data_IF_503551603179
#
_entry.id   IF_503551603179
#
_cell.length_a   1.000
_cell.length_b   1.000
_cell.length_c   1.000
_cell.angle_alpha   90.00
_cell.angle_beta   90.00
_cell.angle_gamma   90.00
#
_symmetry.space_group_name_H-M   'P 1'
#
loop_
_entity.id
_entity.type
_entity.pdbx_description
1 polymer ?
#
# COMPACT_ATOMS: atom_id res chain seq x y z
N UNK A 1 50.08 28.42 29.53
CA UNK A 1 49.56 28.86 31.28
C UNK A 1 48.30 29.40 30.80
N UNK A 2 47.43 28.26 31.30
CA UNK A 2 47.12 28.12 32.49
C UNK A 2 45.96 28.75 33.69
N UNK A 3 44.74 28.13 33.58
CA UNK A 3 43.70 28.48 34.81
C UNK A 3 42.55 28.50 34.23
N UNK A 4 41.76 27.51 34.31
CA UNK A 4 40.87 26.54 35.32
C UNK A 4 40.12 27.13 35.86
N UNK A 5 38.71 26.54 35.66
CA UNK A 5 38.15 26.00 36.84
C UNK A 5 36.86 27.40 37.37
N UNK A 6 35.68 27.54 37.73
CA UNK A 6 34.87 26.18 38.52
C UNK A 6 33.52 26.66 38.84
N UNK A 7 32.51 25.88 38.35
CA UNK A 7 31.36 25.97 38.74
C UNK A 7 30.65 26.30 40.53
N UNK A 8 29.84 27.11 41.07
CA UNK A 8 29.35 26.39 41.88
C UNK A 8 27.67 25.85 42.15
N UNK A 9 27.30 24.71 42.86
CA UNK A 9 27.54 23.86 43.76
C UNK A 9 25.96 24.80 44.36
N UNK A 10 25.13 22.95 44.62
CA UNK A 10 24.42 22.96 44.90
C UNK A 10 24.02 23.66 46.77
N UNK A 11 22.45 24.29 46.95
CA UNK A 11 22.40 24.00 48.68
C UNK A 11 20.61 23.85 48.61
N UNK A 12 20.19 22.58 48.72
CA UNK A 12 19.29 22.48 49.89
C UNK A 12 18.62 23.81 50.70
N UNK A 13 17.26 23.37 50.64
CA UNK A 13 16.31 22.97 51.84
C UNK A 13 15.16 23.55 51.44
N UNK A 14 13.91 22.34 51.03
CA UNK A 14 13.79 21.97 52.28
C UNK A 14 11.81 22.28 52.96
N UNK A 15 11.38 21.24 52.38
CA UNK A 15 9.66 21.40 52.48
C UNK A 15 9.27 21.70 54.35
N UNK A 16 8.18 21.87 54.84
CA UNK A 16 6.74 20.74 53.86
C UNK A 16 5.16 21.24 53.97
N UNK A 17 4.33 20.40 53.56
CA UNK A 17 2.75 19.62 53.69
C UNK A 17 2.07 20.64 53.73
N UNK A 18 0.93 20.65 53.76
CA UNK A 18 -0.07 19.79 52.96
C UNK A 18 -1.13 19.71 52.46
N UNK A 19 -1.64 19.85 51.44
CA UNK A 19 -2.20 18.33 51.67
C UNK A 19 -3.06 17.74 50.06
N UNK A 20 -3.27 16.23 50.09
CA UNK A 20 -4.41 15.58 48.95
C UNK A 20 -4.98 15.86 47.57
N UNK A 21 -4.55 15.33 47.23
CA UNK A 21 -5.32 15.53 45.87
C UNK A 21 -5.08 13.87 45.26
N UNK A 22 -5.38 12.63 45.21
CA UNK A 22 -4.80 11.53 44.88
C UNK A 22 -5.58 11.38 43.27
N UNK A 23 -5.02 11.49 42.05
CA UNK A 23 -5.52 11.07 41.19
C UNK A 23 -4.43 9.81 40.37
N UNK A 24 -5.21 8.62 41.26
CA UNK A 24 -4.66 7.94 40.05
C UNK A 24 -3.72 7.67 38.96
N UNK A 25 -2.87 7.90 38.17
CA UNK A 25 -2.50 7.90 36.86
C UNK A 25 -2.90 6.21 36.72
N UNK A 26 -4.20 6.04 35.99
CA UNK A 26 -4.65 4.84 35.82
C UNK A 26 -3.55 4.69 34.65
N UNK A 27 -3.10 3.71 34.29
CA UNK A 27 -1.85 2.95 33.24
C UNK A 27 -3.40 2.58 32.58
N UNK A 28 -3.57 2.86 31.46
CA UNK A 28 -4.00 2.58 30.48
C UNK A 28 -3.23 1.65 29.88
N UNK A 29 -3.71 0.14 30.26
CA UNK A 29 -3.35 -0.96 29.84
C UNK A 29 -3.41 -1.17 28.51
N UNK A 30 -2.55 -1.14 27.17
CA UNK A 30 -2.09 -1.84 25.98
C UNK A 30 -2.92 -2.43 26.02
N UNK A 31 -4.34 -2.32 25.07
CA UNK A 31 -5.43 -3.65 25.10
C UNK A 31 -4.10 -4.19 24.12
N UNK A 32 -3.58 -6.10 24.35
CA UNK A 32 -2.99 -6.39 23.43
C UNK A 32 -3.76 -6.72 22.08
N UNK A 33 -3.70 -5.76 21.15
CA UNK A 33 -4.80 -5.84 19.90
C UNK A 33 -4.10 -7.07 19.51
N UNK A 34 -5.44 -7.69 19.18
CA UNK A 34 -5.22 -9.34 18.34
C UNK A 34 -3.87 -8.89 17.13
N UNK A 35 -2.90 -9.82 17.18
CA UNK A 35 -1.84 -9.78 15.91
C UNK A 35 -2.53 -9.36 14.71
N UNK A 36 -1.83 -8.06 14.57
CA UNK A 36 -2.58 -7.61 12.75
C UNK A 36 -2.45 -8.62 11.86
N UNK A 37 -3.38 -8.17 11.34
CA UNK A 37 -3.86 -9.74 9.97
C UNK A 37 -3.97 -8.62 8.64
N UNK A 38 -3.39 -8.98 7.62
CA UNK A 38 -4.29 -8.86 6.11
C UNK A 38 -5.77 -8.66 5.96
N UNK A 39 -6.47 -7.72 5.87
CA UNK A 39 -7.59 -7.78 5.55
C UNK A 39 -7.60 -8.48 4.14
N UNK A 40 -8.12 -9.81 3.96
CA UNK A 40 -9.05 -10.06 2.42
C UNK A 40 -10.66 -9.78 2.44
N UNK A 41 -11.34 -8.94 1.12
CA UNK A 41 -12.34 -9.24 0.99
C UNK A 41 -12.86 -9.39 -0.51
N UNK A 42 -13.84 -9.10 -0.43
CA UNK A 42 -14.57 -9.41 -2.14
C UNK A 42 -14.49 -7.74 -2.42
N UNK A 43 -15.06 -7.07 -1.22
CA UNK A 43 -15.80 -5.34 -1.75
C UNK A 43 -14.80 -4.81 -0.58
N UNK A 44 -14.33 -3.78 -1.24
CA UNK A 44 -13.94 -2.42 -0.09
C UNK A 44 -14.85 -1.77 0.40
N UNK A 45 -15.12 -1.04 1.35
CA UNK A 45 -15.88 0.06 1.63
C UNK A 45 -15.85 1.41 0.55
N UNK A 46 -16.74 2.26 -0.01
CA UNK A 46 -16.73 3.45 -0.51
C UNK A 46 -15.41 4.49 0.17
N UNK A 47 -15.64 4.58 1.36
CA UNK A 47 -14.76 5.66 2.14
C UNK A 47 -13.40 5.57 2.15
N UNK A 48 -13.03 4.31 1.72
CA UNK A 48 -11.42 4.03 2.02
C UNK A 48 -11.00 4.25 0.48
N UNK A 49 -11.62 3.55 -0.36
CA UNK A 49 -11.30 3.82 -1.95
C UNK A 49 -11.62 5.45 -2.44
N UNK A 50 -12.06 6.40 -1.85
CA UNK A 50 -11.59 7.60 -1.73
C UNK A 50 -10.76 8.50 -1.27
N UNK A 51 -10.59 7.56 -0.32
CA UNK A 51 -9.29 8.30 0.51
C UNK A 51 -7.71 7.86 0.33
N UNK A 52 -8.02 6.41 -0.32
CA UNK A 52 -6.62 5.63 -0.55
C UNK A 52 -6.27 5.76 -1.82
N UNK A 53 -7.10 5.52 -3.01
CA UNK A 53 -6.83 5.58 -4.02
C UNK A 53 -6.86 6.69 -4.70
N UNK A 54 -7.02 7.84 -4.09
CA UNK A 54 -6.71 9.24 -4.46
C UNK A 54 -5.34 9.81 -4.92
N UNK A 55 -5.43 9.81 -6.01
CA UNK A 55 -3.79 9.79 -6.86
C UNK A 55 -3.15 11.34 -6.45
N UNK A 56 -3.30 11.99 -5.11
CA UNK A 56 -2.24 13.22 -4.91
C UNK A 56 -0.59 12.64 -4.06
N UNK A 57 0.04 13.54 -4.58
CA UNK A 57 1.44 13.26 -4.10
C UNK A 57 1.53 12.89 -2.96
N UNK A 58 0.84 14.08 -2.32
CA UNK A 58 1.05 14.33 -0.73
C UNK A 58 -0.42 14.18 0.26
N UNK A 59 -0.60 13.26 1.00
CA UNK A 59 -1.62 13.26 2.18
C UNK A 59 -1.35 12.70 3.17
N UNK A 60 -0.58 12.83 4.20
CA UNK A 60 -1.06 12.76 5.78
C UNK A 60 -1.51 11.58 5.82
N UNK A 61 -1.13 10.55 7.05
CA UNK A 61 -1.65 9.69 6.83
C UNK A 61 -2.53 8.06 5.96
N UNK A 62 -1.50 8.54 4.75
CA UNK A 62 -1.31 7.04 3.74
C UNK A 62 -0.91 6.07 4.42
N UNK A 63 -0.78 5.73 5.57
CA UNK A 63 0.45 4.64 6.24
C UNK A 63 -0.08 3.24 5.32
N UNK A 64 -1.18 2.95 4.49
CA UNK A 64 -2.03 1.14 4.37
C UNK A 64 -1.82 1.51 2.89
N UNK A 65 -1.15 0.43 2.32
CA UNK A 65 -1.14 -0.05 0.73
C UNK A 65 -2.53 -0.79 0.94
N UNK A 66 -3.56 -0.49 -0.28
CA UNK A 66 -4.52 -1.12 -0.89
C UNK A 66 -4.12 -1.99 -2.15
N UNK A 67 -4.50 -3.03 -2.40
CA UNK A 67 -4.37 -3.95 -3.86
C UNK A 67 -5.72 -4.42 -3.64
N UNK A 68 -6.07 -4.21 -4.83
CA UNK A 68 -7.29 -5.15 -5.70
C UNK A 68 -6.25 -5.66 -6.81
N UNK A 69 -6.95 -7.13 -6.90
CA UNK A 69 -5.94 -7.75 -7.65
C UNK A 69 -7.65 -8.44 -8.68
N UNK A 70 -7.14 -8.97 -9.83
CA UNK A 70 -7.74 -10.16 -10.38
C UNK A 70 -6.59 -11.31 -11.00
N UNK A 71 -7.07 -11.98 -10.76
CA UNK A 71 -6.56 -13.47 -11.00
C UNK A 71 -6.74 -14.11 -11.63
N UNK A 72 -6.18 -14.60 -12.98
CA UNK A 72 -6.93 -15.20 -14.00
C UNK A 72 -6.36 -16.76 -14.30
N UNK A 73 -6.19 -18.07 -13.75
CA UNK A 73 -5.42 -19.16 -14.39
C UNK A 73 -6.08 -19.60 -15.56
N UNK A 74 -5.24 -20.52 -16.07
CA UNK A 74 -4.93 -20.95 -17.36
C UNK A 74 -4.85 -22.15 -17.35
N UNK A 75 -4.67 -23.61 -16.61
CA UNK A 75 -4.46 -24.99 -16.60
C UNK A 75 -5.34 -26.16 -16.98
N UNK A 76 -5.96 -27.08 -16.48
CA UNK A 76 -6.80 -27.89 -16.48
C UNK A 76 -8.36 -27.07 -16.53
N UNK A 77 -8.18 -25.92 -15.57
CA UNK A 77 -9.76 -25.02 -15.49
C UNK A 77 -8.80 -24.18 -15.87
N UNK A 78 -10.08 -23.20 -16.13
CA UNK A 78 -9.59 -21.57 -16.17
C UNK A 78 -10.46 -21.09 -14.84
N UNK A 79 -10.16 -20.16 -14.09
CA UNK A 79 -10.58 -19.99 -13.00
C UNK A 79 -10.34 -18.29 -12.62
N UNK A 80 -11.30 -17.73 -12.20
CA UNK A 80 -10.62 -16.08 -12.44
C UNK A 80 -11.22 -15.72 -10.42
N UNK A 81 -10.34 -15.11 -10.01
CA UNK A 81 -10.44 -14.63 -9.25
C UNK A 81 -10.66 -13.34 -8.67
N UNK A 82 -11.07 -12.46 -7.89
CA UNK A 82 -10.62 -11.21 -7.31
C UNK A 82 -10.91 -11.12 -6.24
N UNK A 83 -10.38 -10.20 -5.58
CA UNK A 83 -10.80 -9.46 -4.48
C UNK A 83 -9.58 -8.18 -4.05
N UNK A 84 -9.62 -7.81 -2.83
CA UNK A 84 -9.10 -6.79 -2.21
C UNK A 84 -7.74 -7.81 -1.09
N UNK A 85 -6.95 -6.88 -0.99
CA UNK A 85 -5.65 -7.27 0.18
C UNK A 85 -5.58 -5.58 0.86
N UNK A 86 -5.10 -5.48 2.09
CA UNK A 86 -4.97 -4.10 2.86
C UNK A 86 -4.17 -4.40 3.89
N UNK A 87 -3.06 -3.52 4.21
CA UNK A 87 -1.94 -3.58 4.93
C UNK A 87 -2.66 -2.98 6.33
N UNK A 88 -3.19 -3.20 6.76
CA UNK A 88 -3.29 -2.67 8.19
C UNK A 88 -2.20 -2.73 9.16
N UNK A 89 -1.12 -2.45 9.35
CA UNK A 89 -0.45 -1.71 10.06
C UNK A 89 0.29 -3.30 10.75
N UNK A 90 0.61 -4.42 9.35
CA UNK A 90 1.71 -5.32 9.66
C UNK A 90 2.92 -5.48 8.89
N UNK A 91 4.18 -6.40 9.32
CA UNK A 91 5.39 -6.20 9.61
C UNK A 91 5.62 -6.81 7.46
N UNK A 92 4.50 -6.59 6.22
CA UNK A 92 5.06 -7.12 5.37
C UNK A 92 3.25 -6.38 4.24
N UNK A 93 4.06 -5.82 3.29
CA UNK A 93 3.26 -4.55 2.33
C UNK A 93 2.56 -5.87 1.55
N UNK A 94 1.26 -5.36 1.02
CA UNK A 94 0.07 -5.58 -0.09
C UNK A 94 0.47 -7.09 -0.93
N UNK A 95 1.88 -6.21 -1.53
CA UNK A 95 2.10 -7.28 -2.89
C UNK A 95 3.07 -7.92 -2.05
N UNK A 96 3.48 -8.49 -0.97
CA UNK A 96 4.17 -9.45 -0.64
C UNK A 96 2.97 -10.15 0.11
N UNK A 97 2.66 -9.91 0.71
CA UNK A 97 0.83 -10.34 0.80
C UNK A 97 0.49 -11.34 0.38
N UNK A 98 0.24 -11.01 -1.34
CA UNK A 98 -0.51 -11.45 -2.36
C UNK A 98 0.43 -12.41 -2.64
N UNK A 99 1.81 -12.72 -2.64
CA UNK A 99 2.66 -14.17 -2.65
C UNK A 99 2.58 -15.16 -1.86
N UNK A 100 1.94 -14.74 -0.59
CA UNK A 100 2.13 -15.28 0.51
C UNK A 100 0.48 -16.48 0.59
N UNK A 101 -0.49 -15.58 0.46
CA UNK A 101 -1.50 -15.72 0.92
C UNK A 101 -2.71 -16.37 -0.25
N UNK A 102 -2.58 -15.60 -1.33
CA UNK A 102 -3.39 -15.56 -2.42
C UNK A 102 -2.60 -16.44 -3.57
N UNK A 103 -1.50 -16.43 -4.08
CA UNK A 103 -0.63 -16.89 -5.10
C UNK A 103 0.64 -17.26 -4.61
N UNK A 104 0.46 -18.34 -3.13
CA UNK A 104 1.90 -18.89 -2.78
C UNK A 104 2.32 -19.62 -3.60
N UNK A 105 1.89 -20.69 -4.63
CA UNK A 105 2.41 -21.39 -5.49
C UNK A 105 2.04 -21.37 -6.69
N UNK A 106 2.74 -21.29 -8.05
CA UNK A 106 2.50 -21.68 -9.12
C UNK A 106 2.30 -23.06 -10.16
N UNK A 107 1.70 -23.53 -10.69
CA UNK A 107 2.02 -24.84 -11.14
C UNK A 107 2.31 -25.04 -12.18
N UNK A 108 3.42 -25.78 -12.98
CA UNK A 108 4.19 -25.25 -14.16
C UNK A 108 3.39 -25.43 -15.20
N UNK A 109 2.21 -26.63 -15.20
CA UNK A 109 1.41 -26.35 -16.23
C UNK A 109 0.11 -25.41 -16.19
N UNK A 110 0.31 -24.34 -15.92
CA UNK A 110 -0.68 -23.33 -15.24
C UNK A 110 -0.45 -22.47 -15.76
N UNK A 111 -1.05 -21.28 -16.62
CA UNK A 111 -0.74 -19.88 -16.77
C UNK A 111 -1.09 -18.85 -16.29
N UNK A 112 -0.69 -17.66 -15.35
CA UNK A 112 -1.62 -16.89 -14.35
C UNK A 112 -1.39 -15.69 -14.78
N UNK A 113 -2.45 -14.77 -15.25
CA UNK A 113 -2.20 -13.61 -15.38
C UNK A 113 -2.69 -13.03 -14.74
N UNK A 114 -2.23 -12.05 -14.02
CA UNK A 114 -2.46 -10.99 -12.51
C UNK A 114 -2.25 -9.54 -12.91
N UNK A 115 -3.37 -8.51 -12.51
CA UNK A 115 -3.61 -7.59 -12.73
C UNK A 115 -3.98 -7.23 -11.61
N UNK A 116 -3.00 -6.19 -10.75
CA UNK A 116 -3.18 -5.97 -9.49
C UNK A 116 -3.84 -3.60 -9.98
N UNK A 117 -4.67 -3.34 -9.36
CA UNK A 117 -4.88 -1.72 -9.04
C UNK A 117 -4.61 -1.59 -7.64
N UNK A 118 -3.35 -0.48 -7.55
CA UNK A 118 -2.59 -0.34 -6.09
C UNK A 118 -2.54 1.17 -6.28
N UNK A 119 -3.30 1.72 -5.12
CA UNK A 119 -2.86 2.89 -4.81
C UNK A 119 -1.90 3.74 -5.14
N UNK A 120 -0.60 3.10 -5.28
CA UNK A 120 0.88 4.04 -5.37
C UNK A 120 1.67 2.82 -6.13
N UNK A 121 2.68 3.00 -6.80
CA UNK A 121 3.52 2.21 -6.68
C UNK A 121 4.34 1.44 -5.86
N UNK A 122 4.78 0.24 -5.81
CA UNK A 122 5.46 -0.66 -5.04
C UNK A 122 7.07 -0.06 -4.53
N UNK A 123 7.54 -0.16 -3.28
CA UNK A 123 8.55 0.51 -2.58
C UNK A 123 9.39 -0.76 -2.83
N UNK A 124 10.78 -0.29 -3.39
CA UNK A 124 12.24 -0.72 -3.61
C UNK A 124 12.00 -2.05 -3.21
N UNK A 125 12.10 -2.72 -1.60
CA UNK A 125 11.41 -4.08 -1.32
C UNK A 125 10.79 -4.90 -1.83
N UNK A 126 9.96 -4.53 -2.23
CA UNK A 126 8.43 -4.95 -2.46
C UNK A 126 9.02 -5.11 -4.36
N UNK A 127 9.10 -4.00 -5.08
CA UNK A 127 9.79 -4.16 -6.56
C UNK A 127 10.37 -5.65 -6.83
N UNK A 128 11.74 -5.66 -5.77
CA UNK A 128 12.77 -6.68 -5.66
C UNK A 128 12.22 -8.00 -5.68
N UNK A 129 11.48 -7.88 -4.64
CA UNK A 129 10.05 -9.54 -4.10
C UNK A 129 9.33 -9.83 -5.55
N UNK A 130 8.91 -9.29 -6.00
CA UNK A 130 7.95 -9.15 -7.64
C UNK A 130 9.19 -9.58 -8.44
N UNK A 131 10.30 -8.65 -9.09
CA UNK A 131 10.90 -9.08 -9.59
C UNK A 131 11.70 -10.44 -9.39
N UNK A 132 12.03 -10.50 -8.53
CA UNK A 132 12.05 -12.18 -7.81
C UNK A 132 11.38 -13.36 -8.44
N UNK A 133 10.31 -13.10 -8.06
CA UNK A 133 8.95 -13.73 -8.13
C UNK A 133 8.81 -13.99 -9.86
N UNK A 134 8.79 -12.98 -10.31
CA UNK A 134 8.70 -13.18 -12.43
C UNK A 134 9.53 -13.72 -12.41
N UNK A 135 11.02 -14.03 -12.36
CA UNK A 135 12.00 -14.60 -12.55
C UNK A 135 12.25 -15.46 -12.10
N UNK A 136 11.53 -16.32 -11.43
CA UNK A 136 10.91 -18.16 -10.95
C UNK A 136 10.10 -18.23 -11.67
N UNK A 137 8.86 -17.78 -11.77
CA UNK A 137 7.84 -18.40 -12.40
C UNK A 137 7.37 -17.94 -13.75
N UNK A 138 8.13 -18.65 -14.85
CA UNK A 138 7.91 -17.85 -16.34
C UNK A 138 6.52 -17.72 -16.51
N UNK A 139 5.66 -18.98 -15.80
CA UNK A 139 4.46 -18.78 -16.34
C UNK A 139 3.38 -17.50 -15.73
N UNK A 140 3.52 -17.11 -14.84
CA UNK A 140 2.71 -15.37 -14.40
C UNK A 140 3.35 -14.66 -15.18
N UNK A 141 2.53 -13.98 -15.05
CA UNK A 141 2.15 -12.48 -16.32
C UNK A 141 1.43 -11.38 -14.79
N UNK A 142 1.92 -10.47 -15.02
CA UNK A 142 1.68 -9.58 -13.75
C UNK A 142 1.47 -8.31 -14.95
N UNK A 143 0.40 -7.68 -14.59
CA UNK A 143 0.64 -6.06 -14.91
C UNK A 143 -0.09 -5.24 -13.22
N UNK A 144 0.49 -4.22 -13.48
CA UNK A 144 0.24 -3.16 -12.12
C UNK A 144 -0.10 -2.29 -12.44
N UNK A 145 -1.29 -1.96 -12.46
CA UNK A 145 -2.03 -0.55 -12.62
C UNK A 145 -2.07 0.34 -11.36
N UNK A 146 -1.28 1.32 -11.21
CA UNK A 146 -0.49 2.52 -10.12
C UNK A 146 -1.41 3.69 -10.31
N UNK A 147 -2.07 4.51 -9.13
CA UNK A 147 -2.39 5.23 -9.15
C UNK A 147 -1.60 6.31 -9.65
N UNK A 148 -0.33 6.68 -8.35
CA UNK A 148 0.68 7.19 -8.51
C UNK A 148 2.06 6.24 -8.36
N UNK A 149 2.82 7.25 -8.76
CA UNK A 149 4.49 6.81 -8.27
C UNK A 149 4.54 6.88 -6.44
N UNK A 150 5.11 6.02 -6.07
CA UNK A 150 5.85 5.83 -4.69
C UNK A 150 7.37 6.65 -5.05
N UNK A 151 7.95 7.85 -4.69
CA UNK A 151 9.12 8.51 -4.22
C UNK A 151 9.97 7.73 -5.40
N UNK A 152 8.98 8.35 -6.88
CA UNK A 152 9.59 8.01 -8.28
C UNK A 152 11.02 8.83 -8.29
N UNK A 153 11.37 10.21 -7.59
CA UNK A 153 12.28 10.93 -8.06
C UNK A 153 14.20 10.30 -7.82
N UNK A 154 14.06 9.40 -6.48
CA UNK A 154 15.04 8.23 -6.12
C UNK A 154 15.51 7.27 -6.99
N UNK A 155 16.62 8.20 -6.91
CA UNK A 155 17.18 6.60 -8.05
C UNK A 155 17.59 5.39 -7.86
N UNK A 156 17.33 4.46 -6.56
CA UNK A 156 16.69 3.59 -6.11
C UNK A 156 15.72 3.01 -6.30
N UNK A 157 14.54 3.69 -6.57
CA UNK A 157 12.97 3.05 -6.84
C UNK A 157 12.83 3.46 -8.38
N UNK A 158 13.96 4.11 -9.16
CA UNK A 158 13.69 4.52 -10.56
C UNK A 158 14.25 2.71 -10.95
N UNK A 159 15.63 2.58 -10.55
CA UNK A 159 16.27 1.10 -10.75
C UNK A 159 15.73 0.40 -10.44
N UNK A 160 14.77 -0.06 -9.27
CA UNK A 160 13.84 -0.93 -8.60
C UNK A 160 12.36 -0.95 -9.79
N UNK A 161 12.04 -0.29 -10.38
CA UNK A 161 11.01 0.10 -11.57
C UNK A 161 11.61 -0.43 -12.98
N UNK A 162 12.76 -0.14 -13.06
CA UNK A 162 13.71 -0.92 -14.34
C UNK A 162 13.79 -2.25 -14.38
N UNK A 163 14.27 -2.71 -13.12
CA UNK A 163 14.51 -4.19 -12.72
C UNK A 163 13.16 -4.87 -13.17
N UNK A 164 12.10 -4.15 -12.59
CA UNK A 164 10.57 -4.94 -12.46
C UNK A 164 9.95 -5.27 -14.01
N UNK A 165 10.43 -4.28 -15.01
CA UNK A 165 9.89 -4.01 -16.29
C UNK A 165 10.88 -5.27 -17.28
N UNK A 166 11.89 -5.18 -17.32
CA UNK A 166 13.07 -6.08 -17.25
C UNK A 166 12.63 -7.59 -16.69
N UNK A 167 12.16 -8.02 -15.75
CA UNK A 167 11.54 -9.56 -15.32
C UNK A 167 10.31 -9.33 -16.28
N UNK A 168 9.32 -8.53 -16.57
CA UNK A 168 8.30 -9.11 -17.71
C UNK A 168 7.23 -8.36 -17.22
N UNK A 169 6.98 -7.73 -16.01
CA UNK A 169 6.14 -6.65 -15.16
C UNK A 169 5.78 -5.55 -16.22
N UNK A 170 4.26 -5.47 -16.29
CA UNK A 170 3.59 -4.64 -16.67
C UNK A 170 3.57 -3.08 -16.13
N UNK A 171 4.12 -2.62 -16.24
CA UNK A 171 3.95 -0.81 -15.37
C UNK A 171 3.13 -0.16 -16.00
N UNK A 172 1.59 0.50 -15.05
CA UNK A 172 0.80 1.85 -16.27
C UNK A 172 0.29 2.71 -15.11
N UNK A 173 0.36 3.24 -15.65
CA UNK A 173 -0.56 4.46 -14.47
C UNK A 173 -2.25 4.30 -14.89
N UNK A 174 -3.54 4.35 -14.00
CA UNK A 174 -4.26 4.27 -13.95
C UNK A 174 -4.82 5.54 -14.76
N UNK A 175 -5.81 5.22 -15.31
CA UNK A 175 -6.63 6.26 -15.89
C UNK A 175 -7.92 6.80 -15.30
N UNK A 176 -8.68 7.87 -15.62
CA UNK A 176 -10.02 7.71 -15.27
C UNK A 176 -11.22 6.59 -14.81
N UNK A 177 -10.48 5.82 -16.03
CA UNK A 177 -11.67 4.94 -16.25
C UNK A 177 -11.09 3.85 -15.50
N UNK A 178 -10.66 3.60 -15.56
CA UNK A 178 -9.48 2.21 -14.46
C UNK A 178 -10.20 2.61 -12.85
N UNK A 179 -10.07 3.96 -12.28
CA UNK A 179 -10.58 4.07 -11.28
C UNK A 179 -12.12 3.91 -11.20
N UNK A 180 -12.67 3.86 -12.49
CA UNK A 180 -14.30 3.86 -12.27
C UNK A 180 -14.53 2.04 -12.53
N UNK A 181 -13.26 1.80 -12.77
CA UNK A 181 -13.46 0.34 -13.03
C UNK A 181 -13.19 -0.52 -11.85
N UNK A 182 -12.34 0.40 -10.62
CA UNK A 182 -11.81 -0.60 -9.89
C UNK A 182 -13.26 0.02 -8.57
N UNK A 183 -13.79 1.09 -9.16
CA UNK A 183 -14.85 1.68 -8.04
C UNK A 183 -16.03 0.56 -8.39
N UNK A 184 -16.38 0.20 -9.66
CA UNK A 184 -18.05 -0.48 -9.92
C UNK A 184 -17.55 -2.20 -9.28
N UNK A 185 -16.22 -2.60 -9.59
CA UNK A 185 -16.27 -3.88 -9.49
C UNK A 185 -15.12 -4.44 -8.16
N UNK A 186 -15.13 -3.66 -7.23
CA UNK A 186 -14.33 -3.85 -6.02
C UNK A 186 -14.57 -3.20 -4.90
N UNK A 187 -15.48 -1.87 -5.10
CA UNK A 187 -16.13 -1.34 -4.18
C UNK A 187 -17.87 -1.93 -3.59
N UNK A 188 -17.99 -1.93 -2.35
CA UNK A 188 -19.33 -1.98 -1.84
C UNK A 188 -19.67 -1.13 -2.71
N UNK A 189 -21.30 -1.61 -3.01
CA UNK A 189 -22.37 -0.77 -3.04
C UNK A 189 -23.06 -0.83 -2.47
N UNK A 190 -23.81 0.32 -1.46
CA UNK A 190 -24.91 0.32 -0.63
C UNK A 190 -25.94 -0.49 -0.94
N UNK A 191 -26.48 -1.67 -0.13
CA UNK A 191 -27.53 -2.89 -0.67
C UNK A 191 -29.13 -2.20 -0.87
N UNK A 192 -29.90 -2.26 -1.83
CA UNK A 192 -31.31 -1.71 -1.87
C UNK A 192 -31.03 -0.15 -2.78
N UNK A 193 -30.06 0.32 -2.88
CA UNK A 193 -29.78 1.85 -3.93
C UNK A 193 -29.21 1.19 -5.23
N UNK A 194 -29.72 2.25 -6.32
CA UNK A 194 -28.86 2.27 -7.59
C UNK A 194 -27.49 2.19 -6.90
N UNK A 195 -26.82 1.58 -7.98
CA UNK A 195 -25.11 0.99 -7.59
C UNK A 195 -24.99 2.91 -8.62
N UNK A 196 -23.81 3.58 -6.71
CA UNK A 196 -23.49 4.88 -6.86
C UNK A 196 -22.70 4.97 -7.78
N UNK A 197 -22.53 5.52 -8.85
CA UNK A 197 -21.61 6.43 -9.95
C UNK A 197 -20.47 6.68 -9.41
N UNK A 198 -19.50 6.48 -10.00
CA UNK A 198 -17.79 6.95 -9.23
C UNK A 198 -18.34 8.52 -9.87
N UNK A 199 -17.91 9.69 -8.96
CA UNK A 199 -17.74 10.61 -9.00
C UNK A 199 -15.97 10.61 -8.96
N UNK A 200 -15.27 11.10 -10.06
CA UNK A 200 -14.03 11.48 -10.17
C UNK A 200 -13.85 13.02 -9.43
N UNK A 201 -12.35 12.81 -8.62
CA UNK A 201 -12.03 13.90 -8.49
C UNK A 201 -11.26 15.28 -9.22
N UNK A 202 -11.54 16.32 -9.22
CA UNK A 202 -11.12 17.28 -10.04
C UNK A 202 -9.94 17.19 -10.86
N UNK A 203 -8.79 16.55 -10.56
CA UNK A 203 -7.33 16.80 -10.80
C UNK A 203 -7.09 15.21 -10.59
N UNK A 204 -8.14 14.21 -11.37
CA UNK A 204 -7.49 12.96 -11.54
C UNK A 204 -6.98 12.80 -13.47
N UNK A 205 -7.21 13.44 -13.90
CA UNK A 205 -6.81 13.62 -15.42
C UNK A 205 -5.28 14.42 -15.09
N UNK A 206 -5.04 15.48 -14.46
CA UNK A 206 -4.10 15.87 -14.64
C UNK A 206 -2.99 15.11 -13.77
N UNK A 207 -3.47 14.58 -12.59
CA UNK A 207 -2.51 13.63 -12.21
C UNK A 207 -2.20 12.44 -13.11
N UNK A 208 -3.00 11.57 -13.19
CA UNK A 208 -2.47 10.43 -14.88
C UNK A 208 -1.77 10.87 -15.60
N UNK A 209 -1.77 12.02 -16.26
CA UNK A 209 -1.12 12.87 -17.20
C UNK A 209 0.41 12.97 -16.73
N UNK A 210 0.32 13.54 -15.47
CA UNK A 210 1.47 13.81 -14.46
C UNK A 210 2.33 12.13 -14.55
N UNK A 211 1.60 11.46 -14.05
CA UNK A 211 2.52 9.93 -13.73
C UNK A 211 3.34 9.33 -15.17
N UNK A 212 1.86 9.38 -16.06
CA UNK A 212 2.18 8.64 -16.93
C UNK A 212 3.45 9.36 -17.82
N UNK A 213 3.94 10.75 -18.00
CA UNK A 213 4.76 10.93 -18.21
C UNK A 213 5.88 10.71 -17.62
N UNK A 214 6.11 10.56 -15.98
CA UNK A 214 7.11 10.09 -15.85
C UNK A 214 7.56 9.10 -15.39
N UNK A 215 6.60 7.83 -15.45
CA UNK A 215 6.81 6.73 -15.75
C UNK A 215 7.56 6.43 -17.06
N UNK A 216 7.08 7.34 -18.30
CA UNK A 216 8.09 7.13 -19.42
C UNK A 216 9.09 7.68 -19.31
N UNK A 217 9.47 8.48 -18.65
CA UNK A 217 11.38 9.19 -18.34
C UNK A 217 11.51 7.80 -17.51
N UNK A 218 11.10 7.74 -17.08
CA UNK A 218 11.96 6.31 -15.98
C UNK A 218 12.28 5.03 -16.80
N UNK A 219 11.19 4.16 -17.34
CA UNK A 219 10.84 3.22 -17.82
C UNK A 219 11.79 2.98 -19.72
#
# INVERSE_FOLDING_TARGET
KMAEKQEPGNTQNGEPDNTEGGEEKKKVKREDLPPFEIVTGERLPAIFFKFQFRNVEYSSGRNKTFLCYVLESQGKESVTSRGYLEDEHAAAHAEIAFFNTILPKCESGARYNITWYVSSSPCVACADRITETLRKNKNVRLTIMVGRLFMWEEPEMQAALKKMKAAGCKLRIMKPQDFEYVWQNFVEQEEGQEAKAFVPWEDIQENFQYYEEKLAEIL
#
